data_IF_838205647449
#
_entry.id   IF_838205647449
#
_cell.length_a   1.000
_cell.length_b   1.000
_cell.length_c   1.000
_cell.angle_alpha   90.00
_cell.angle_beta   90.00
_cell.angle_gamma   90.00
#
_symmetry.space_group_name_H-M   'P 1'
#
loop_
_entity.id
_entity.type
_entity.pdbx_description
1 polymer ?
#
# COMPACT_ATOMS: atom_id res chain seq x y z
N UNK A 1 1.25 9.70 -13.15
CA UNK A 1 2.67 9.29 -13.91
C UNK A 1 3.42 10.84 -13.13
N UNK A 2 3.01 11.56 -13.47
CA UNK A 2 4.07 13.19 -12.89
C UNK A 2 3.75 12.81 -11.37
N UNK A 3 3.10 13.01 -10.90
CA UNK A 3 2.72 12.85 -8.70
C UNK A 3 3.73 11.50 -8.87
N UNK A 4 3.58 10.52 -9.24
CA UNK A 4 4.95 9.40 -8.44
C UNK A 4 5.99 10.07 -8.66
N UNK A 5 6.26 10.89 -9.38
CA UNK A 5 8.16 11.61 -9.83
C UNK A 5 8.64 12.76 -9.54
N UNK A 6 7.16 13.43 -8.98
CA UNK A 6 6.97 14.39 -8.04
C UNK A 6 7.54 13.95 -6.38
N UNK A 7 7.04 12.61 -6.19
CA UNK A 7 7.28 12.13 -4.92
C UNK A 7 8.82 11.78 -4.94
N UNK A 8 9.92 12.77 -4.64
CA UNK A 8 11.22 12.24 -4.24
C UNK A 8 11.49 11.58 -3.31
N UNK A 9 10.72 11.07 -1.94
CA UNK A 9 11.23 10.19 -0.93
C UNK A 9 11.19 8.31 -2.25
N UNK A 10 9.86 8.47 -2.87
CA UNK A 10 9.63 7.21 -3.65
C UNK A 10 11.22 7.59 -4.31
N UNK A 11 10.92 8.59 -5.58
CA UNK A 11 11.73 8.52 -6.89
C UNK A 11 13.18 8.62 -6.06
N UNK A 12 13.64 9.25 -5.36
CA UNK A 12 14.74 8.96 -4.57
C UNK A 12 15.23 7.39 -4.28
N UNK A 13 14.61 6.88 -3.53
CA UNK A 13 14.90 5.45 -2.99
C UNK A 13 15.05 4.54 -3.91
N UNK A 14 14.47 4.99 -5.19
CA UNK A 14 14.43 3.69 -6.31
C UNK A 14 15.94 4.22 -7.21
N UNK A 15 16.37 5.60 -7.34
CA UNK A 15 17.59 6.12 -7.71
C UNK A 15 18.68 6.07 -7.08
N UNK A 16 18.43 5.73 -5.57
CA UNK A 16 19.88 5.60 -5.21
C UNK A 16 19.52 4.15 -4.67
N UNK A 17 18.64 3.09 -4.41
CA UNK A 17 18.54 1.62 -4.62
C UNK A 17 19.99 0.98 -6.16
N UNK A 18 19.15 1.97 -7.04
CA UNK A 18 20.33 1.30 -8.25
C UNK A 18 21.75 2.51 -7.93
N UNK A 19 22.11 3.66 -8.20
CA UNK A 19 23.09 4.18 -8.34
C UNK A 19 24.24 4.14 -7.44
N UNK A 20 23.70 3.50 -5.78
CA UNK A 20 24.45 3.11 -4.78
C UNK A 20 25.30 1.72 -4.67
N UNK A 21 24.30 1.19 -5.68
CA UNK A 21 25.02 -0.55 -6.23
C UNK A 21 25.25 -0.81 -7.78
N UNK A 22 25.58 0.34 -8.02
CA UNK A 22 26.13 0.08 -9.81
C UNK A 22 26.51 -1.10 -10.60
N UNK A 23 27.42 -1.70 -9.41
CA UNK A 23 28.08 -2.78 -9.64
C UNK A 23 27.36 -4.20 -9.57
N UNK A 24 26.16 -4.05 -8.68
CA UNK A 24 25.14 -5.06 -9.27
C UNK A 24 24.47 -4.91 -10.35
N UNK A 25 24.30 -3.93 -11.08
CA UNK A 25 23.55 -3.84 -12.42
C UNK A 25 24.61 -3.57 -13.66
N UNK A 26 26.41 -3.37 -13.17
CA UNK A 26 27.03 -3.45 -14.12
C UNK A 26 27.31 -5.23 -15.22
N UNK A 27 26.92 -4.76 -16.78
CA UNK A 27 27.08 -6.01 -17.45
C UNK A 27 25.47 -6.66 -17.50
N UNK A 28 24.41 -6.57 -16.50
CA UNK A 28 23.47 -7.47 -16.59
C UNK A 28 22.63 -7.39 -17.48
N UNK A 29 21.43 -7.88 -17.46
CA UNK A 29 20.40 -7.81 -18.38
C UNK A 29 18.83 -7.85 -16.89
N UNK A 30 18.07 -6.22 -17.37
CA UNK A 30 17.46 -5.85 -16.18
C UNK A 30 16.16 -5.82 -17.09
N UNK A 31 15.01 -6.49 -16.15
CA UNK A 31 13.73 -6.41 -16.84
C UNK A 31 12.82 -5.27 -15.72
N UNK A 32 12.22 -4.19 -16.18
CA UNK A 32 11.35 -3.72 -15.63
C UNK A 32 9.85 -3.59 -15.57
N UNK A 33 9.17 -3.75 -14.89
CA UNK A 33 7.74 -4.33 -14.94
C UNK A 33 6.99 -3.16 -14.77
N UNK A 34 6.47 -2.39 -15.50
CA UNK A 34 5.32 -1.44 -15.34
C UNK A 34 6.23 -0.35 -15.32
N UNK A 35 6.96 0.24 -16.51
CA UNK A 35 8.18 1.02 -16.75
C UNK A 35 7.31 2.25 -16.75
N UNK A 36 6.17 2.79 -17.04
CA UNK A 36 5.63 3.84 -17.09
C UNK A 36 6.38 5.01 -17.53
N UNK A 37 6.74 6.07 -17.22
CA UNK A 37 8.14 6.36 -17.97
C UNK A 37 9.24 6.51 -18.50
N UNK A 38 9.60 5.35 -18.35
CA UNK A 38 11.12 4.57 -18.30
C UNK A 38 11.74 4.95 -17.44
N UNK A 39 11.54 5.25 -16.38
CA UNK A 39 12.60 6.32 -15.43
C UNK A 39 13.72 5.36 -14.73
N UNK A 40 12.92 4.01 -14.21
CA UNK A 40 14.02 3.09 -13.52
C UNK A 40 14.33 2.15 -14.76
N UNK A 41 14.00 2.08 -15.86
CA UNK A 41 15.00 1.50 -16.88
C UNK A 41 16.37 2.59 -17.31
N UNK A 42 15.98 3.82 -16.84
CA UNK A 42 16.76 4.59 -17.16
C UNK A 42 17.99 4.77 -16.16
N UNK A 43 17.67 4.44 -15.10
CA UNK A 43 18.44 4.20 -13.94
C UNK A 43 18.67 3.02 -14.43
N UNK A 44 19.22 2.16 -14.60
CA UNK A 44 19.31 0.42 -14.71
C UNK A 44 20.58 0.66 -15.58
N UNK A 45 20.06 1.13 -16.96
CA UNK A 45 21.24 1.81 -18.29
C UNK A 45 21.92 2.48 -17.76
N UNK A 46 21.88 3.59 -16.83
CA UNK A 46 23.11 4.78 -16.59
C UNK A 46 23.65 4.10 -15.46
N UNK A 47 23.55 3.33 -14.70
CA UNK A 47 23.91 1.76 -13.75
C UNK A 47 24.96 0.87 -14.55
N UNK A 48 25.09 0.67 -15.62
CA UNK A 48 25.96 0.28 -17.05
C UNK A 48 24.96 -1.05 -17.15
N UNK A 49 23.56 -1.15 -17.14
CA UNK A 49 22.97 -2.75 -17.08
C UNK A 49 23.67 -2.89 -18.75
N UNK A 50 23.78 -4.17 -19.47
CA UNK A 50 24.14 -4.61 -21.05
C UNK A 50 22.88 -4.24 -21.58
N UNK A 51 21.51 -4.80 -21.21
CA UNK A 51 20.49 -4.27 -21.07
C UNK A 51 19.38 -4.68 -20.65
N UNK A 52 18.32 -3.60 -20.71
CA UNK A 52 16.92 -3.15 -19.91
C UNK A 52 15.89 -3.53 -21.11
N UNK A 53 14.94 -4.30 -20.56
CA UNK A 53 13.32 -4.28 -20.98
C UNK A 53 12.59 -3.41 -20.37
N UNK A 54 12.01 -3.02 -20.92
CA UNK A 54 11.40 -2.02 -19.62
C UNK A 54 9.65 -2.38 -20.49
N UNK A 55 9.04 -2.98 -19.29
CA UNK A 55 7.50 -3.56 -20.26
C UNK A 55 6.27 -2.51 -19.97
N UNK A 56 5.52 -1.76 -20.66
CA UNK A 56 4.56 -1.06 -20.25
C UNK A 56 3.57 -1.58 -20.77
N UNK A 57 2.10 -1.77 -20.18
CA UNK A 57 0.57 -2.29 -21.02
C UNK A 57 0.23 -1.05 -21.68
N UNK A 58 0.00 -0.14 -21.11
CA UNK A 58 -0.69 1.12 -21.93
C UNK A 58 -0.01 1.92 -22.82
N UNK A 59 -0.32 3.24 -23.12
CA UNK A 59 0.15 3.88 -24.23
C UNK A 59 1.22 4.63 -23.97
N UNK A 60 1.83 4.87 -22.13
CA UNK A 60 3.20 5.39 -22.07
C UNK A 60 4.26 4.99 -22.03
N UNK A 61 3.95 3.57 -23.20
CA UNK A 61 5.25 2.69 -23.57
C UNK A 61 5.65 3.78 -25.10
N UNK A 62 4.61 4.71 -25.42
CA UNK A 62 5.34 5.40 -26.59
C UNK A 62 5.96 6.86 -26.03
N UNK A 63 5.72 7.22 -24.51
CA UNK A 63 6.50 7.87 -24.17
C UNK A 63 7.98 7.80 -23.28
N UNK A 64 7.90 6.30 -22.97
CA UNK A 64 8.85 6.07 -22.35
C UNK A 64 10.12 5.59 -23.35
N UNK A 65 9.17 5.32 -24.76
CA UNK A 65 10.67 5.39 -26.11
C UNK A 65 11.20 6.35 -26.01
N UNK A 66 10.64 7.75 -26.04
CA UNK A 66 10.79 8.86 -26.02
C UNK A 66 12.10 9.42 -25.40
N UNK A 67 11.52 9.14 -23.96
CA UNK A 67 12.50 9.59 -22.85
C UNK A 67 14.10 8.67 -22.64
N UNK A 68 13.82 7.51 -23.14
CA UNK A 68 14.79 6.71 -23.75
C UNK A 68 15.77 7.26 -24.80
N UNK A 69 15.13 7.69 -25.91
CA UNK A 69 15.48 8.10 -26.96
C UNK A 69 16.12 9.51 -26.92
N UNK A 70 15.81 10.63 -25.70
CA UNK A 70 16.16 12.04 -25.79
C UNK A 70 17.27 11.43 -24.76
N UNK A 71 17.82 10.57 -23.55
CA UNK A 71 19.07 10.17 -23.26
C UNK A 71 19.91 9.54 -23.62
N UNK A 72 19.89 9.17 -24.89
CA UNK A 72 20.51 8.16 -25.91
C UNK A 72 21.24 7.19 -25.59
N UNK A 73 19.76 6.25 -24.74
CA UNK A 73 19.71 5.14 -24.31
C UNK A 73 19.43 3.54 -25.51
N UNK A 74 18.70 4.32 -26.18
CA UNK A 74 17.95 2.96 -27.11
C UNK A 74 18.88 1.80 -27.86
N UNK A 75 19.79 2.05 -27.49
CA UNK A 75 20.97 0.84 -27.82
C UNK A 75 20.75 0.29 -26.69
N UNK A 76 20.78 0.16 -25.20
CA UNK A 76 20.21 -0.55 -24.13
C UNK A 76 19.28 -0.67 -23.55
N UNK A 77 18.26 0.31 -23.71
CA UNK A 77 17.24 0.25 -23.10
C UNK A 77 16.21 -0.68 -24.63
N UNK A 78 15.09 -1.20 -24.29
CA UNK A 78 13.95 -1.85 -25.49
C UNK A 78 12.68 -1.44 -24.46
N UNK A 79 12.25 -0.74 -25.28
CA UNK A 79 10.25 -0.19 -24.25
C UNK A 79 9.32 -1.19 -24.87
N UNK A 80 9.02 -2.67 -24.48
CA UNK A 80 8.16 -3.34 -25.08
C UNK A 80 6.54 -2.98 -24.12
N UNK A 81 5.40 -2.54 -25.32
CA UNK A 81 4.31 -2.26 -24.99
C UNK A 81 3.36 -3.50 -24.98
N UNK A 82 2.73 -3.60 -24.19
CA UNK A 82 1.91 -4.72 -23.80
C UNK A 82 1.91 -5.55 -22.24
N UNK A 83 1.28 -6.36 -22.10
CA UNK A 83 0.60 -6.90 -20.79
C UNK A 83 2.08 -7.91 -20.23
N UNK A 84 2.94 -7.45 -19.52
CA UNK A 84 3.83 -8.48 -19.01
C UNK A 84 3.40 -10.43 -19.11
N UNK A 85 2.26 -10.20 -18.64
CA UNK A 85 1.70 -12.07 -18.61
C UNK A 85 2.26 -12.79 -20.11
N UNK A 86 1.68 -11.66 -20.89
CA UNK A 86 1.49 -12.10 -22.74
C UNK A 86 2.92 -11.76 -23.76
N UNK A 87 3.47 -10.68 -23.10
CA UNK A 87 4.75 -10.53 -23.32
C UNK A 87 5.99 -11.87 -23.71
N UNK A 88 6.75 -11.76 -24.26
CA UNK A 88 7.91 -12.71 -24.10
C UNK A 88 9.81 -12.10 -24.38
N UNK A 89 9.77 -12.01 -23.45
CA UNK A 89 11.44 -11.91 -23.32
C UNK A 89 12.38 -13.06 -23.78
N UNK A 90 13.36 -12.24 -24.65
CA UNK A 90 14.36 -13.29 -25.27
C UNK A 90 15.22 -14.02 -24.93
N UNK A 91 15.57 -13.76 -23.58
CA UNK A 91 16.33 -14.05 -22.42
C UNK A 91 16.43 -14.13 -21.05
N UNK A 92 16.72 -15.14 -19.96
CA UNK A 92 16.31 -15.19 -18.79
C UNK A 92 17.29 -13.04 -18.13
N UNK A 93 16.41 -12.84 -17.20
CA UNK A 93 16.69 -11.77 -16.51
C UNK A 93 17.95 -11.81 -15.37
N UNK A 94 18.96 -10.92 -14.98
CA UNK A 94 19.74 -11.04 -13.78
C UNK A 94 19.00 -10.31 -12.91
N UNK A 95 18.14 -9.12 -12.94
CA UNK A 95 17.63 -8.19 -12.34
C UNK A 95 16.25 -8.32 -12.58
N UNK A 96 15.23 -7.94 -11.24
CA UNK A 96 13.56 -7.24 -11.96
C UNK A 96 13.67 -6.18 -10.84
N UNK A 97 13.64 -5.40 -11.51
CA UNK A 97 13.05 -3.80 -11.13
C UNK A 97 11.70 -3.39 -11.15
N UNK A 98 11.10 -3.41 -10.01
CA UNK A 98 9.83 -2.57 -10.45
C UNK A 98 9.05 -1.53 -8.89
N UNK A 99 8.17 -0.84 -9.54
CA UNK A 99 7.45 -0.05 -8.50
C UNK A 99 6.18 -0.58 -8.45
N UNK A 100 5.75 -1.76 -7.77
CA UNK A 100 3.91 -2.25 -8.05
C UNK A 100 3.44 -2.05 -6.97
N UNK A 101 3.87 -1.13 -5.85
CA UNK A 101 3.59 -0.76 -4.10
C UNK A 101 1.88 -0.27 -4.76
N UNK A 102 0.84 -0.81 -4.71
CA UNK A 102 -0.44 0.30 -4.31
C UNK A 102 -0.34 1.02 -2.40
N UNK A 103 -1.73 1.45 -2.33
CA UNK A 103 -2.25 1.61 -0.84
C UNK A 103 -1.82 0.49 -0.27
N UNK A 104 -1.75 1.16 1.41
CA UNK A 104 -1.63 -0.43 2.34
C UNK A 104 -0.45 -1.03 1.33
N UNK A 105 0.32 -1.10 0.35
CA UNK A 105 1.03 -2.45 -0.08
C UNK A 105 0.77 -2.74 -1.40
N UNK A 106 -0.63 -3.50 -0.92
CA UNK A 106 -1.21 -5.14 -1.99
C UNK A 106 -2.03 -4.38 -2.65
N UNK A 107 -2.40 -3.02 -2.55
CA UNK A 107 -3.70 -2.39 -3.48
C UNK A 107 -3.11 -1.84 -5.28
N UNK A 108 -4.35 -2.96 -6.20
CA UNK A 108 -4.06 -2.90 -7.24
C UNK A 108 -3.78 -3.97 -7.84
N UNK A 109 -3.30 -4.86 -6.92
CA UNK A 109 -2.95 -6.36 -7.03
C UNK A 109 -1.51 -6.13 -8.16
N UNK A 110 -0.73 -5.26 -8.02
CA UNK A 110 0.48 -5.18 -9.39
C UNK A 110 1.66 -5.96 -9.09
N UNK A 111 1.86 -6.71 -7.87
CA UNK A 111 2.56 -7.57 -7.14
C UNK A 111 2.62 -8.87 -8.18
N UNK A 112 0.71 -9.35 -8.25
CA UNK A 112 0.79 -10.39 -9.03
C UNK A 112 1.79 -10.56 -10.29
N UNK A 113 1.76 -9.38 -11.23
CA UNK A 113 2.78 -9.01 -12.87
C UNK A 113 4.24 -9.26 -12.14
N UNK A 114 4.40 -8.96 -11.02
CA UNK A 114 5.98 -9.02 -10.84
C UNK A 114 6.03 -10.24 -10.23
N UNK A 115 5.20 -10.91 -9.61
CA UNK A 115 5.86 -12.83 -8.93
C UNK A 115 5.63 -13.80 -10.40
N UNK A 116 4.93 -13.14 -11.28
CA UNK A 116 4.90 -13.79 -12.85
C UNK A 116 6.24 -13.98 -13.32
N UNK A 117 6.11 -12.29 -13.94
CA UNK A 117 7.58 -12.05 -14.38
C UNK A 117 9.03 -12.85 -13.45
N UNK A 118 8.78 -12.72 -12.17
CA UNK A 118 10.32 -13.58 -11.66
C UNK A 118 9.81 -15.00 -12.04
N UNK A 119 8.82 -15.51 -12.13
CA UNK A 119 8.43 -16.87 -11.95
C UNK A 119 9.47 -17.39 -13.34
N UNK A 120 9.06 -16.59 -14.50
CA UNK A 120 9.19 -16.72 -16.12
C UNK A 120 10.68 -16.39 -16.38
N UNK A 121 10.88 -15.48 -15.65
CA UNK A 121 12.34 -14.41 -16.55
C UNK A 121 13.33 -14.57 -15.74
N UNK A 122 13.00 -14.39 -14.19
CA UNK A 122 13.99 -14.06 -13.48
C UNK A 122 15.42 -15.27 -13.67
N UNK A 123 16.56 -15.59 -13.76
CA UNK A 123 17.42 -16.36 -13.80
C UNK A 123 17.54 -16.81 -12.11
N UNK A 124 18.28 -17.95 -12.03
CA UNK A 124 18.57 -18.62 -10.90
C UNK A 124 19.71 -17.90 -9.97
N UNK A 125 20.05 -17.14 -9.06
CA UNK A 125 20.12 -16.04 -8.72
C UNK A 125 19.85 -14.61 -8.51
N UNK A 126 19.24 -14.40 -9.93
CA UNK A 126 19.13 -12.60 -9.88
C UNK A 126 18.19 -12.33 -8.82
N UNK A 127 18.17 -10.93 -9.06
CA UNK A 127 17.74 -10.13 -7.88
C UNK A 127 16.43 -9.23 -8.02
N UNK A 128 16.04 -9.21 -7.30
CA UNK A 128 14.57 -8.37 -7.44
C UNK A 128 14.60 -6.69 -6.44
N UNK A 129 14.19 -5.86 -6.92
CA UNK A 129 14.43 -4.67 -6.67
C UNK A 129 12.75 -4.15 -6.64
N UNK A 130 12.15 -3.72 -5.71
CA UNK A 130 12.89 -4.39 -3.95
C UNK A 130 12.76 -5.45 -4.03
N UNK A 131 13.57 -5.96 -2.88
CA UNK A 131 13.63 -7.69 -2.22
C UNK A 131 13.03 -8.36 -1.20
N UNK A 132 12.30 -6.79 -0.54
CA UNK A 132 11.09 -7.06 0.67
C UNK A 132 10.77 -6.45 0.83
N UNK A 133 9.13 -6.79 1.27
CA UNK A 133 8.09 -5.63 1.62
C UNK A 133 7.55 -6.15 2.63
N UNK A 134 6.99 -4.96 3.88
CA UNK A 134 6.58 -5.47 5.40
C UNK A 134 5.38 -4.18 5.54
N UNK A 135 4.33 -4.89 5.77
CA UNK A 135 3.09 -3.97 6.47
C UNK A 135 3.06 -3.74 8.01
N UNK A 136 2.90 -2.96 8.76
CA UNK A 136 3.04 -1.97 9.95
C UNK A 136 1.66 -1.54 10.04
N UNK A 137 1.05 -1.71 11.53
CA UNK A 137 0.20 -1.28 12.14
C UNK A 137 0.67 -0.44 13.26
N UNK A 138 -0.18 0.80 13.49
CA UNK A 138 0.49 1.34 14.73
C UNK A 138 -1.07 2.37 15.10
N UNK A 139 -1.24 2.52 16.53
CA UNK A 139 -2.65 2.85 16.94
C UNK A 139 -1.93 4.81 17.18
N UNK A 140 -3.44 5.25 16.75
CA UNK A 140 -2.85 6.61 16.81
C UNK A 140 -4.28 7.69 17.10
N UNK A 141 -4.05 8.52 17.36
CA UNK A 141 -5.07 9.73 17.74
C UNK A 141 -5.17 10.61 16.63
N UNK A 142 -6.76 10.98 16.84
CA UNK A 142 -6.87 12.07 15.78
C UNK A 142 -7.99 12.67 15.25
N UNK A 143 -8.22 14.06 15.51
CA UNK A 143 -9.00 14.48 14.75
C UNK A 143 -10.31 13.93 13.99
N UNK A 144 -9.66 13.71 13.08
CA UNK A 144 -10.58 12.88 11.91
C UNK A 144 -11.07 11.85 12.05
N UNK A 145 -11.58 11.45 13.19
CA UNK A 145 -12.32 10.72 13.82
C UNK A 145 -13.50 11.10 13.77
N UNK A 146 -13.23 11.87 14.61
CA UNK A 146 -14.70 12.82 15.13
C UNK A 146 -15.14 13.46 13.70
N UNK A 147 -14.37 14.35 12.85
CA UNK A 147 -15.12 14.87 11.53
C UNK A 147 -15.63 13.91 10.97
N UNK A 148 -15.36 12.78 10.81
CA UNK A 148 -16.31 11.73 9.90
C UNK A 148 -17.60 11.41 10.53
N UNK A 149 -17.49 10.89 12.12
CA UNK A 149 -18.86 10.58 12.38
C UNK A 149 -19.61 11.82 12.64
N UNK A 150 -19.46 13.18 12.65
CA UNK A 150 -20.00 14.32 12.64
C UNK A 150 -20.94 14.57 11.04
N UNK A 151 -19.97 14.26 10.13
CA UNK A 151 -20.33 14.48 8.61
C UNK A 151 -21.52 13.08 8.82
N UNK A 152 -20.94 12.15 9.19
CA UNK A 152 -21.68 10.82 9.41
C UNK A 152 -23.24 11.45 9.70
N UNK A 153 -23.15 11.87 10.64
CA UNK A 153 -24.59 12.02 11.57
C UNK A 153 -25.37 13.17 11.60
N UNK A 154 -24.60 14.32 10.69
CA UNK A 154 -25.30 15.45 9.56
C UNK A 154 -25.85 14.72 8.90
N UNK A 155 -25.40 13.84 7.91
CA UNK A 155 -25.85 13.29 6.55
C UNK A 155 -26.88 12.24 7.11
N UNK A 156 -26.83 11.69 7.56
CA UNK A 156 -28.12 10.67 8.49
C UNK A 156 -29.34 11.68 8.41
N UNK A 157 -29.28 13.25 9.50
CA UNK A 157 -29.94 13.97 9.74
C UNK A 157 -30.45 14.11 8.44
N UNK A 158 -29.91 15.27 7.45
CA UNK A 158 -30.17 15.29 6.18
C UNK A 158 -31.10 14.45 5.33
N UNK A 159 -31.03 13.10 5.53
CA UNK A 159 -31.41 12.30 4.90
C UNK A 159 -33.26 12.26 5.41
N UNK A 160 -33.18 12.56 6.83
CA UNK A 160 -34.54 12.12 7.55
C UNK A 160 -35.64 13.05 7.45
N UNK A 161 -34.50 14.76 7.38
CA UNK A 161 -35.61 15.49 6.94
C UNK A 161 -36.20 16.16 5.31
N UNK A 162 -34.91 15.60 4.38
CA UNK A 162 -35.94 14.76 2.86
C UNK A 162 -36.79 13.91 3.04
N UNK A 163 -36.48 13.13 3.86
CA UNK A 163 -37.82 11.92 3.85
C UNK A 163 -39.16 12.69 4.10
N UNK A 164 -38.83 13.25 5.27
CA UNK A 164 -39.85 13.98 5.34
C UNK A 164 -40.73 15.01 4.85
N UNK A 165 -39.74 15.79 3.91
CA UNK A 165 -40.43 16.86 3.01
C UNK A 165 -40.57 16.21 1.78
N UNK A 166 -39.92 14.98 1.27
CA UNK A 166 -40.66 14.53 0.43
C UNK A 166 -42.10 13.55 0.38
N UNK A 167 -42.45 13.12 1.51
CA UNK A 167 -43.82 12.74 1.90
C UNK A 167 -44.54 14.01 2.35
N UNK A 168 -44.17 14.73 2.94
CA UNK A 168 -45.26 16.44 2.71
C UNK A 168 -45.65 16.92 1.22
N UNK A 169 -44.78 17.34 0.33
CA UNK A 169 -44.26 17.88 -0.59
C UNK A 169 -44.96 16.99 -1.84
N UNK A 170 -45.10 15.81 -1.71
CA UNK A 170 -45.25 14.92 -3.01
C UNK A 170 -45.97 13.21 -2.34
N UNK A 171 -46.36 13.49 -1.26
CA UNK A 171 -46.75 12.17 -0.90
C UNK A 171 -46.28 10.68 -1.29
N UNK A 172 -44.82 10.56 -1.30
CA UNK A 172 -44.20 9.41 -1.61
C UNK A 172 -43.41 8.84 -0.27
N UNK A 173 -43.80 8.29 0.11
CA UNK A 173 -43.26 7.18 1.40
C UNK A 173 -41.66 6.78 0.86
N UNK A 174 -40.63 7.10 1.00
CA UNK A 174 -38.90 6.60 0.84
C UNK A 174 -38.40 6.29 1.94
N UNK A 175 -39.48 5.43 3.11
CA UNK A 175 -38.76 4.62 3.77
C UNK A 175 -38.01 3.49 3.74
N UNK A 176 -38.42 2.74 2.67
CA UNK A 176 -37.72 1.92 2.05
C UNK A 176 -36.44 1.72 1.53
N UNK A 177 -35.55 3.27 1.11
CA UNK A 177 -34.27 3.66 0.79
C UNK A 177 -33.40 4.02 2.52
N UNK A 178 -34.40 3.98 3.46
CA UNK A 178 -33.35 4.33 4.87
C UNK A 178 -32.17 3.37 5.03
N UNK A 179 -32.55 2.25 5.04
CA UNK A 179 -31.32 1.06 5.85
C UNK A 179 -30.63 1.05 4.29
N UNK A 180 -31.08 1.01 3.08
CA UNK A 180 -29.87 1.17 1.93
C UNK A 180 -28.99 2.30 2.04
N UNK A 181 -29.45 3.46 2.34
CA UNK A 181 -28.83 5.49 2.16
C UNK A 181 -28.06 4.60 3.62
N UNK A 182 -28.07 4.49 5.00
CA UNK A 182 -27.58 4.33 6.04
C UNK A 182 -26.46 3.62 5.66
N UNK A 183 -26.60 1.77 5.16
CA UNK A 183 -25.66 1.25 4.85
C UNK A 183 -24.38 2.45 4.42
N UNK A 184 -24.81 2.52 2.55
CA UNK A 184 -23.94 3.00 1.85
C UNK A 184 -22.98 4.56 2.69
N UNK A 185 -23.87 5.20 3.90
CA UNK A 185 -22.79 6.53 3.99
C UNK A 185 -22.19 6.04 5.23
N UNK A 186 -22.41 5.03 5.82
CA UNK A 186 -21.79 3.77 7.19
C UNK A 186 -20.15 3.68 6.22
N UNK A 187 -20.50 2.46 5.07
CA UNK A 187 -19.25 2.12 4.60
C UNK A 187 -18.08 3.33 4.11
N UNK A 188 -18.67 4.74 3.46
CA UNK A 188 -18.25 5.82 3.05
C UNK A 188 -17.50 6.34 3.90
N UNK A 189 -18.48 7.17 5.46
CA UNK A 189 -17.30 7.76 6.14
C UNK A 189 -16.80 6.95 7.31
N UNK A 190 -17.26 5.72 7.29
CA UNK A 190 -17.08 5.33 9.19
C UNK A 190 -15.78 4.00 8.86
N UNK A 191 -16.27 3.20 7.27
CA UNK A 191 -15.93 1.68 7.39
C UNK A 191 -14.89 1.41 6.13
N UNK A 192 -14.58 3.12 5.49
CA UNK A 192 -13.73 2.93 4.77
C UNK A 192 -12.18 3.67 5.21
N UNK A 193 -11.34 2.92 4.35
CA UNK A 193 -10.10 3.19 4.70
C UNK A 193 -9.81 4.23 4.07
N UNK A 194 -9.18 5.37 5.32
CA UNK A 194 -8.75 6.75 4.57
C UNK A 194 -7.25 7.01 4.23
N UNK A 195 -6.21 7.67 3.12
CA UNK A 195 -5.68 8.21 3.30
C UNK A 195 -5.12 9.45 4.10
N UNK A 196 -4.15 9.56 5.05
CA UNK A 196 -4.07 10.70 6.03
C UNK A 196 -2.46 10.80 5.41
N UNK A 197 -2.05 11.84 6.02
CA UNK A 197 -0.38 12.48 6.10
C UNK A 197 -0.53 12.37 7.81
N UNK A 198 0.08 11.12 8.27
CA UNK A 198 -0.36 11.14 9.71
C UNK A 198 1.59 11.46 9.99
N UNK A 199 1.12 12.63 11.05
CA UNK A 199 2.86 12.93 11.83
C UNK A 199 2.86 12.58 13.00
N UNK A 200 3.96 12.23 13.27
CA UNK A 200 4.84 11.37 13.80
C UNK A 200 4.64 11.22 15.88
N UNK A 201 3.48 12.92 16.41
CA UNK A 201 3.04 13.12 17.11
C UNK A 201 1.73 12.54 17.53
N UNK A 202 1.04 12.24 16.69
CA UNK A 202 -0.18 11.10 16.64
C UNK A 202 -0.31 9.78 17.09
N UNK A 203 1.44 9.66 16.89
CA UNK A 203 1.71 8.04 17.54
C UNK A 203 1.13 8.07 18.80
N UNK A 204 0.31 6.53 19.65
CA UNK A 204 0.08 6.54 20.71
C UNK A 204 0.91 5.36 21.54
N UNK A 205 1.24 4.61 20.07
CA UNK A 205 1.99 3.41 20.49
C UNK A 205 3.00 2.96 19.55
N UNK A 206 3.71 2.21 19.43
CA UNK A 206 4.97 1.38 19.05
C UNK A 206 4.17 0.48 17.74
N UNK A 207 5.07 0.99 16.76
CA UNK A 207 4.56 0.53 16.14
C UNK A 207 5.14 -1.25 15.63
N UNK A 208 4.27 -2.15 15.09
CA UNK A 208 3.95 -3.71 14.91
C UNK A 208 4.16 -3.84 13.57
N UNK A 209 5.23 -4.45 12.77
CA UNK A 209 5.14 -5.16 11.90
C UNK A 209 4.20 -6.51 11.62
N UNK A 210 3.42 -6.51 10.69
CA UNK A 210 2.11 -7.85 11.15
C UNK A 210 2.57 -8.89 10.04
N UNK A 211 2.98 -8.40 8.73
CA UNK A 211 3.33 -8.86 7.80
C UNK A 211 4.19 -8.77 7.16
N UNK A 212 5.04 -9.55 6.45
CA UNK A 212 6.63 -9.65 5.60
C UNK A 212 6.81 -10.40 4.30
N UNK A 213 7.33 -10.10 3.45
CA UNK A 213 7.50 -10.38 2.14
C UNK A 213 8.85 -10.60 2.16
N UNK A 214 9.37 -12.02 1.68
CA UNK A 214 10.74 -12.05 0.72
C UNK A 214 10.14 -12.37 -0.72
N UNK A 215 10.25 -11.02 -1.16
CA UNK A 215 10.17 -10.84 -3.22
C UNK A 215 10.81 -12.69 -3.97
N UNK A 216 11.52 -13.09 -3.20
CA UNK A 216 12.41 -14.22 -4.20
C UNK A 216 11.52 -15.17 -3.73
N UNK A 217 11.17 -15.29 -2.48
CA UNK A 217 10.06 -16.90 -1.86
C UNK A 217 8.29 -16.93 -1.78
N UNK A 218 7.90 -15.76 -2.05
CA UNK A 218 6.52 -15.62 -1.75
C UNK A 218 5.62 -16.09 -3.38
N UNK A 219 4.88 -17.00 -3.19
CA UNK A 219 4.06 -17.16 -4.30
C UNK A 219 2.93 -15.82 -4.68
N UNK A 220 2.43 -16.07 -5.67
CA UNK A 220 0.84 -15.65 -5.93
C UNK A 220 -0.29 -16.33 -5.00
N UNK A 221 -0.35 -17.44 -4.93
CA UNK A 221 -1.13 -17.67 -3.92
C UNK A 221 -1.37 -17.41 -2.19
N UNK A 222 0.02 -16.31 -2.21
CA UNK A 222 0.33 -15.97 -0.56
C UNK A 222 -0.47 -14.71 -0.88
N UNK A 223 -0.87 -13.93 -1.64
CA UNK A 223 -1.66 -12.88 -2.15
C UNK A 223 -2.71 -12.74 -2.03
N UNK A 224 -2.96 -14.09 -3.18
CA UNK A 224 -4.19 -14.19 -3.89
C UNK A 224 -5.19 -14.40 -2.63
N UNK A 225 -4.98 -15.49 -1.57
CA UNK A 225 -5.70 -16.13 -1.02
C UNK A 225 -5.86 -15.24 0.04
N UNK A 226 -6.46 -15.53 1.23
CA UNK A 226 -7.01 -14.35 2.48
C UNK A 226 -5.47 -14.30 3.40
N UNK A 227 -5.18 -12.96 3.29
CA UNK A 227 -4.01 -12.62 3.96
C UNK A 227 -4.11 -12.67 5.83
N UNK A 228 -4.21 -13.92 6.31
CA UNK A 228 -4.66 -14.13 7.57
C UNK A 228 -2.86 -13.40 8.66
N UNK A 229 -2.80 -12.12 9.94
CA UNK A 229 -1.88 -12.19 10.70
C UNK A 229 -2.73 -12.09 11.81
N UNK A 230 -2.11 -11.63 13.06
CA UNK A 230 -1.81 -11.30 14.07
C UNK A 230 -0.72 -10.75 15.13
N UNK A 231 -1.42 -9.46 15.48
CA UNK A 231 -0.36 -8.53 16.36
C UNK A 231 -0.60 -8.10 17.47
N UNK A 232 0.39 -7.33 18.28
CA UNK A 232 -0.31 -6.98 19.42
C UNK A 232 0.46 -5.17 19.50
N UNK A 233 -0.21 -4.40 19.31
CA UNK A 233 0.36 -3.16 19.38
C UNK A 233 0.45 -2.53 20.97
N UNK A 234 1.72 -2.20 20.73
CA UNK A 234 1.85 -2.03 22.70
C UNK A 234 1.45 -0.57 22.75
N UNK A 235 0.60 -0.02 24.00
CA UNK A 235 0.41 1.32 24.27
C UNK A 235 1.35 2.12 24.98
N UNK A 236 2.01 2.80 24.21
CA UNK A 236 3.04 4.52 25.22
C UNK A 236 2.71 5.51 26.09
N UNK A 237 1.60 5.53 25.55
CA UNK A 237 0.76 6.83 25.86
C UNK A 237 -0.68 6.39 26.15
N UNK A 238 -1.14 7.14 27.60
CA UNK A 238 -2.69 7.22 27.91
C UNK A 238 -3.49 7.80 27.33
N UNK A 239 -4.65 8.16 26.46
CA UNK A 239 -5.98 8.96 26.31
C UNK A 239 -6.42 7.82 25.25
N UNK A 240 -6.91 8.47 24.21
CA UNK A 240 -7.61 7.87 23.02
C UNK A 240 -6.69 7.25 21.97
N UNK A 241 -7.27 6.37 21.69
CA UNK A 241 -7.03 5.55 20.21
C UNK A 241 -8.14 5.81 19.11
N UNK A 242 -7.91 6.72 18.27
CA UNK A 242 -9.22 7.30 17.02
C UNK A 242 -8.89 6.13 16.01
N UNK A 243 -7.97 5.68 15.31
CA UNK A 243 -7.88 5.18 14.35
C UNK A 243 -6.60 4.20 14.59
N UNK A 244 -6.61 2.88 13.66
CA UNK A 244 -5.25 2.29 13.40
C UNK A 244 -4.72 2.84 11.65
N UNK A 245 -3.30 3.15 12.30
CA UNK A 245 -2.81 3.54 11.19
C UNK A 245 -1.67 2.82 10.52
N UNK A 246 -2.07 2.43 9.35
CA UNK A 246 -1.05 1.65 8.28
C UNK A 246 -0.41 2.05 7.44
N UNK A 247 1.18 1.69 7.08
CA UNK A 247 2.02 1.56 6.18
C UNK A 247 2.54 0.44 6.04
N UNK A 248 3.56 1.05 4.77
CA UNK A 248 4.77 -0.40 4.48
C UNK A 248 6.02 0.16 4.55
N UNK A 249 7.10 -0.37 4.50
CA UNK A 249 8.46 -0.70 4.20
C UNK A 249 8.55 -1.34 2.65
N UNK A 250 9.16 -0.64 1.75
CA UNK A 250 10.40 -1.80 0.92
C UNK A 250 11.58 -1.83 1.01
N UNK A 251 12.54 -2.98 1.11
CA UNK A 251 13.83 -2.67 1.18
C UNK A 251 14.74 -3.18 -0.27
N UNK A 252 16.06 -2.80 -0.28
CA UNK A 252 16.87 -3.15 -1.85
C UNK A 252 17.89 -3.63 -1.40
N UNK A 253 17.88 -5.20 -0.55
CA UNK A 253 19.10 -6.06 -0.26
C UNK A 253 19.76 -6.74 -1.67
N UNK A 254 18.97 -6.58 -2.77
CA UNK A 254 19.84 -7.67 -4.19
C UNK A 254 19.08 -8.87 -3.73
N UNK A 255 20.51 -10.27 -4.09
CA UNK A 255 19.70 -11.73 -3.83
C UNK A 255 21.05 -12.32 -3.19
N UNK A 256 20.94 -13.39 -2.87
CA UNK A 256 21.78 -13.96 -1.89
C UNK A 256 22.83 -14.24 -2.43
N UNK A 257 23.28 -14.59 -3.99
CA UNK A 257 24.50 -14.37 -5.15
C UNK A 257 24.73 -13.19 -5.82
N UNK A 258 23.64 -12.20 -5.73
CA UNK A 258 23.92 -10.57 -5.95
C UNK A 258 23.72 -9.88 -5.21
N UNK A 259 24.29 -9.33 -3.17
CA UNK A 259 23.81 -8.76 -2.97
C UNK A 259 24.32 -7.54 -3.23
N UNK A 260 23.59 -6.44 -2.39
CA UNK A 260 23.71 -4.98 -2.81
C UNK A 260 24.75 -4.81 -1.79
N UNK A 261 25.50 -3.60 -2.25
CA UNK A 261 26.80 -2.92 -1.29
C UNK A 261 26.02 -2.12 0.16
N UNK A 262 24.94 -1.83 -1.05
CA UNK A 262 24.26 -0.45 0.30
C UNK A 262 22.81 -0.59 0.13
N UNK A 263 22.28 -1.25 1.80
CA UNK A 263 20.79 -1.50 1.39
C UNK A 263 20.24 -0.33 1.82
N UNK A 264 19.02 0.05 0.83
CA UNK A 264 18.41 1.34 1.00
C UNK A 264 16.76 0.66 1.08
N UNK A 265 16.33 1.68 2.37
CA UNK A 265 15.07 1.92 2.98
C UNK A 265 14.09 2.85 1.81
N UNK A 266 12.63 1.98 1.17
CA UNK A 266 11.91 3.24 0.94
C UNK A 266 11.04 2.92 2.20
N UNK A 267 10.63 3.65 3.00
CA UNK A 267 9.62 3.65 4.52
C UNK A 267 8.44 4.43 3.45
N UNK A 268 6.98 4.43 4.17
CA UNK A 268 5.91 4.90 4.19
C UNK A 268 5.14 5.31 5.67
N UNK A 269 6.20 4.87 6.06
CA UNK A 269 6.11 5.69 8.26
C UNK A 269 5.29 6.62 8.15
N UNK A 270 4.78 7.52 9.10
CA UNK A 270 4.55 8.50 9.63
C UNK A 270 6.10 9.73 9.68
N UNK A 271 5.88 10.68 9.06
CA UNK A 271 7.20 11.34 8.77
C UNK A 271 7.08 13.15 9.26
N UNK A 272 7.49 13.75 10.03
CA UNK A 272 7.55 15.16 10.60
C UNK A 272 7.65 15.99 9.26
N UNK A 273 8.11 15.68 8.26
CA UNK A 273 8.79 16.19 6.88
C UNK A 273 7.56 16.03 5.96
N UNK A 274 6.49 15.02 5.59
CA UNK A 274 5.50 15.11 5.28
C UNK A 274 5.30 13.36 4.68
N UNK A 275 4.49 13.15 4.31
CA UNK A 275 4.61 11.72 3.45
C UNK A 275 5.04 11.27 2.03
N UNK A 276 5.51 10.55 1.66
CA UNK A 276 5.31 9.87 0.35
C UNK A 276 3.77 10.03 -0.26
N UNK A 277 3.39 9.97 -1.63
CA UNK A 277 2.22 10.07 -2.01
C UNK A 277 1.42 9.19 -1.59
N UNK A 278 1.98 8.02 -1.83
CA UNK A 278 0.99 6.53 -0.74
C UNK A 278 0.76 7.15 0.80
N UNK A 279 1.12 8.15 1.25
CA UNK A 279 0.36 8.69 2.58
C UNK A 279 0.45 6.68 3.51
N UNK A 280 -0.35 7.29 4.63
CA UNK A 280 -1.02 6.00 5.57
C UNK A 280 -1.82 6.08 4.99
N UNK A 281 -2.87 4.45 5.35
CA UNK A 281 -3.81 3.78 5.17
C UNK A 281 -4.17 3.84 6.98
N UNK A 282 -5.65 4.53 7.25
CA UNK A 282 -6.10 4.68 8.42
C UNK A 282 -7.02 4.22 8.52
N UNK A 283 -7.50 3.35 9.26
CA UNK A 283 -8.71 2.83 9.89
C UNK A 283 -9.29 3.40 11.07
N UNK A 284 -10.38 3.73 11.08
CA UNK A 284 -10.80 4.71 12.32
C UNK A 284 -11.97 3.73 12.90
N UNK A 285 -11.24 4.06 14.14
CA UNK A 285 -12.11 3.46 15.27
C UNK A 285 -13.94 3.92 15.74
N UNK A 286 -14.63 3.63 15.64
CA UNK A 286 -15.63 3.80 16.03
C UNK A 286 -16.65 3.01 16.74
N UNK A 287 -16.96 3.46 18.24
CA UNK A 287 -16.49 4.20 19.03
C UNK A 287 -14.68 4.44 19.13
N UNK A 288 -14.15 5.29 19.31
CA UNK A 288 -12.32 4.97 19.67
C UNK A 288 -12.69 4.43 21.07
N UNK A 289 -11.22 4.15 21.64
CA UNK A 289 -10.97 3.24 22.54
C UNK A 289 -10.31 4.72 23.42
N UNK A 290 -10.32 4.31 24.91
CA UNK A 290 -9.63 5.04 25.78
C UNK A 290 -8.77 3.87 26.24
N UNK A 291 -7.35 4.22 26.74
CA UNK A 291 -6.03 3.27 26.86
C UNK A 291 -5.25 3.81 28.19
N UNK A 292 -4.39 3.17 28.71
CA UNK A 292 -3.63 3.64 29.26
C UNK A 292 -2.14 3.52 28.60
N UNK A 293 -0.74 4.00 29.15
CA UNK A 293 0.02 3.66 28.85
C UNK A 293 0.65 2.38 29.89
N UNK A 294 0.79 1.32 29.00
CA UNK A 294 1.47 0.23 29.26
C UNK A 294 0.45 -1.01 29.03
N UNK A 295 -0.77 -0.79 28.67
CA UNK A 295 -2.07 -1.85 27.63
C UNK A 295 -1.11 -1.76 26.64
N UNK A 296 -2.08 -2.52 25.75
CA UNK A 296 -1.89 -2.79 24.77
C UNK A 296 -3.02 -3.74 23.77
N UNK A 297 -3.04 -3.39 22.35
CA UNK A 297 -4.10 -3.58 21.22
C UNK A 297 -3.62 -4.96 20.58
N UNK A 298 -4.50 -5.89 20.88
CA UNK A 298 -4.33 -7.18 19.99
C UNK A 298 -5.39 -6.63 19.04
N UNK A 299 -4.51 -7.27 17.51
CA UNK A 299 -5.54 -7.19 16.41
C UNK A 299 -5.64 -8.48 15.83
N UNK A 300 -5.93 -8.85 15.55
CA UNK A 300 -6.38 -9.97 14.02
C UNK A 300 -6.92 -9.47 12.80
N UNK A 301 -5.99 -9.67 12.01
CA UNK A 301 -5.71 -9.34 10.51
C UNK A 301 -6.47 -10.18 9.69
N UNK A 302 -7.32 -10.36 8.67
CA UNK A 302 -8.02 -10.44 7.34
C UNK A 302 -7.92 -9.84 6.35
N UNK A 303 -6.75 -10.03 5.20
CA UNK A 303 -6.70 -9.11 4.29
C UNK A 303 -7.37 -9.96 2.62
N UNK A 304 -8.68 -9.75 2.07
CA UNK A 304 -9.17 -10.17 1.04
C UNK A 304 -9.09 -8.99 0.34
N UNK A 305 -9.34 -9.65 -1.24
CA UNK A 305 -9.58 -8.76 -1.95
C UNK A 305 -11.10 -9.02 -2.57
N UNK A 306 -11.86 -7.79 -2.73
CA UNK A 306 -12.76 -7.73 -3.12
C UNK A 306 -13.54 -8.53 -4.35
N UNK A 307 -14.46 -9.43 -4.52
CA UNK A 307 -14.36 -10.25 -5.50
C UNK A 307 -15.31 -9.66 -6.96
N UNK A 308 -15.73 -8.38 -6.16
CA UNK A 308 -16.25 -7.37 -7.61
C UNK A 308 -14.99 -7.31 -8.30
N UNK A 309 -14.33 -6.92 -7.63
CA UNK A 309 -12.75 -6.21 -8.47
C UNK A 309 -11.47 -6.21 -8.04
N UNK A 310 -10.69 -7.33 -8.26
CA UNK A 310 -9.52 -8.18 -7.45
C UNK A 310 -8.94 -7.02 -7.22
N UNK A 311 -8.47 -5.76 -7.44
CA UNK A 311 -7.70 -4.60 -7.68
C UNK A 311 -7.94 -3.90 -5.90
N UNK A 312 -8.93 -3.99 -5.30
CA UNK A 312 -9.66 -3.45 -4.18
C UNK A 312 -9.38 -4.31 -2.95
N UNK A 313 -9.77 -3.74 -1.84
CA UNK A 313 -9.16 -4.43 -0.66
C UNK A 313 -10.26 -4.80 0.10
N UNK A 314 -10.54 -5.51 0.85
CA UNK A 314 -11.51 -5.63 2.23
C UNK A 314 -10.27 -5.68 3.41
N UNK A 315 -10.28 -5.05 4.40
CA UNK A 315 -9.53 -5.41 5.82
C UNK A 315 -10.84 -5.84 6.66
N UNK A 316 -10.20 -7.19 7.10
CA UNK A 316 -11.45 -7.12 8.30
C UNK A 316 -10.33 -7.29 10.04
N UNK A 317 -10.36 -6.30 10.54
CA UNK A 317 -9.81 -6.81 12.14
C UNK A 317 -10.48 -6.41 12.90
N UNK A 318 -10.07 -7.76 13.90
CA UNK A 318 -10.92 -8.02 15.30
C UNK A 318 -9.81 -7.38 16.36
N UNK A 319 -10.30 -6.27 17.40
CA UNK A 319 -9.07 -6.03 18.00
C UNK A 319 -9.85 -5.66 19.42
N UNK A 320 -8.88 -6.21 20.33
CA UNK A 320 -9.58 -5.62 21.96
C UNK A 320 -8.19 -5.39 22.46
N UNK A 321 -8.73 -4.21 23.61
CA UNK A 321 -7.36 -3.75 24.32
C UNK A 321 -7.50 -4.67 25.48
N UNK A 322 -6.20 -4.83 25.79
CA UNK A 322 -5.23 -5.84 26.63
C UNK A 322 -4.36 -5.27 27.80
N UNK A 323 -4.72 -5.23 29.22
CA UNK A 323 -4.16 -4.61 29.81
C UNK A 323 -4.32 -5.03 31.48
N UNK A 324 -3.66 -4.15 32.28
CA UNK A 324 -4.26 -3.61 33.62
C UNK A 324 -4.81 -2.87 34.14
N UNK A 325 -4.83 -2.19 33.22
CA UNK A 325 -6.20 -0.34 33.13
C UNK A 325 -7.67 -1.30 33.50
N UNK A 326 -8.15 0.15 33.75
CA UNK A 326 -10.12 -0.17 33.70
C UNK A 326 -10.45 -0.18 32.05
N UNK A 327 -10.14 0.44 31.63
CA UNK A 327 -10.31 0.05 30.13
C UNK A 327 -10.26 -0.84 29.07
N UNK A 328 -8.90 -1.31 29.64
CA UNK A 328 -8.30 -2.80 29.00
C UNK A 328 -9.29 -4.05 30.19
N UNK A 329 -9.91 -3.93 31.15
CA UNK A 329 -10.23 -4.89 31.73
C UNK A 329 -11.78 -5.11 31.25
N UNK A 330 -12.60 -3.96 30.90
CA UNK A 330 -14.02 -3.79 30.51
C UNK A 330 -14.03 -3.77 28.78
N UNK A 331 -12.54 -3.99 28.13
CA UNK A 331 -13.00 -4.11 26.85
C UNK A 331 -13.62 -5.56 26.51
N UNK A 332 -14.05 -4.82 25.22
CA UNK A 332 -14.88 -6.27 24.83
C UNK A 332 -14.00 -6.44 23.10
N UNK A 333 -13.73 -7.42 22.55
CA UNK A 333 -13.31 -7.80 21.16
C UNK A 333 -14.64 -6.97 20.41
N UNK A 334 -13.95 -5.93 19.13
CA UNK A 334 -14.90 -5.43 18.19
C UNK A 334 -14.10 -6.56 16.81
N UNK A 335 -15.01 -6.30 16.59
CA UNK A 335 -15.15 -6.91 14.64
C UNK A 335 -15.52 -5.40 14.35
N UNK A 336 -14.71 -5.38 12.78
CA UNK A 336 -14.64 -4.02 11.91
C UNK A 336 -14.09 -4.48 10.91
N UNK A 337 -15.20 -4.15 9.75
CA UNK A 337 -14.51 -4.51 8.20
C UNK A 337 -14.56 -3.22 7.19
N UNK A 338 -13.15 -3.40 6.70
CA UNK A 338 -12.63 -2.09 6.59
C UNK A 338 -12.24 -2.07 4.44
N UNK A 339 -12.94 -0.93 4.24
CA UNK A 339 -12.78 -1.26 2.41
C UNK A 339 -11.57 -0.18 2.17
N UNK A 340 -10.53 -0.48 1.10
CA UNK A 340 -9.50 -0.12 0.74
C UNK A 340 -9.90 0.47 -1.55
N UNK A 341 -10.24 1.50 -1.67
CA UNK A 341 -11.30 1.51 -2.93
C UNK A 341 -9.78 2.32 -3.74
#
# INVERSE_FOLDING_TARGET
>A
QKDMLEDHKRTGAYFNSVMQNQKQFQGKVVLDVGTGSGILAVFAAKAGAKKVYAVEATDMAKYARSVVESNGLSDVVTVIQGMVESIKIPEPVDIIISEWMGYFLLRESMLDSVLLSRDRFLAPGGAMYPSHARMYFCPIRTNAASQRREEYSGTMQGWRDFQADVQEFYDVDLSCLSKPFEKEQRDYYLDAAAWQDVHPSQVVGQPVCFKSYDLHKVQIQDIQETVNATCTLPIGESGQIDALCAWFDVQFCGSQENPTDEEVLLTTAPDATGSTHWGQQTFFLHPSLECERGDSLRLKIEINRKKENHRLMQVRIDYKLQGTSRFAQEAQEVTRVFHIE
#
